data_IF_074728017961
#
_entry.id   IF_074728017961
#
_cell.length_a   1.000
_cell.length_b   1.000
_cell.length_c   1.000
_cell.angle_alpha   90.00
_cell.angle_beta   90.00
_cell.angle_gamma   90.00
#
_symmetry.space_group_name_H-M   'P 1'
#
loop_
_entity.id
_entity.type
_entity.pdbx_description
1 polymer ?
2 non-polymer ?
3 non-polymer ?
4 non-polymer ?
5 non-polymer ?
6 water ?
#
# COMPACT_ATOMS: atom_id res chain seq x y z
N UNK A 12 -14.77 15.50 -9.70
CA UNK A 12 -13.83 15.31 -8.58
C UNK A 12 -12.50 14.71 -9.05
N UNK A 13 -11.41 15.14 -8.41
CA UNK A 13 -10.15 14.44 -8.58
C UNK A 13 -10.34 12.98 -8.21
N UNK A 14 -9.80 12.08 -9.03
CA UNK A 14 -9.84 10.64 -8.78
C UNK A 14 -8.42 10.16 -8.56
N UNK A 15 -8.14 9.66 -7.38
CA UNK A 15 -6.81 9.18 -7.02
C UNK A 15 -6.84 7.65 -7.06
N UNK A 16 -6.08 7.06 -7.98
CA UNK A 16 -6.09 5.61 -8.17
C UNK A 16 -4.90 5.00 -7.43
N UNK A 17 -5.22 4.29 -6.34
CA UNK A 17 -4.26 3.70 -5.43
C UNK A 17 -4.29 2.19 -5.61
N UNK A 18 -3.12 1.57 -5.65
CA UNK A 18 -3.00 0.12 -5.71
C UNK A 18 -2.26 -0.37 -4.48
N UNK A 19 -2.85 -1.35 -3.80
CA UNK A 19 -2.22 -2.04 -2.68
C UNK A 19 -1.41 -3.20 -3.24
N UNK A 20 -0.11 -3.24 -2.93
CA UNK A 20 0.76 -4.34 -3.32
C UNK A 20 1.52 -4.83 -2.10
N UNK A 21 2.02 -6.04 -2.21
CA UNK A 21 2.70 -6.72 -1.13
C UNK A 21 2.40 -8.20 -1.17
N UNK A 22 3.23 -8.98 -0.49
CA UNK A 22 3.06 -10.43 -0.51
C UNK A 22 1.87 -10.83 0.37
N UNK A 23 1.63 -12.14 0.42
CA UNK A 23 0.41 -12.63 1.07
C UNK A 23 0.43 -12.42 2.58
N UNK A 24 -0.73 -12.09 3.12
CA UNK A 24 -0.89 -12.07 4.56
C UNK A 24 -0.33 -10.86 5.25
N UNK A 25 0.13 -9.85 4.50
CA UNK A 25 0.75 -8.71 5.14
C UNK A 25 -0.25 -7.72 5.70
N UNK A 26 -1.49 -7.74 5.21
CA UNK A 26 -2.54 -6.84 5.65
C UNK A 26 -3.09 -5.90 4.60
N UNK A 27 -2.91 -6.21 3.32
CA UNK A 27 -3.46 -5.34 2.27
C UNK A 27 -4.97 -5.20 2.43
N UNK A 28 -5.67 -6.33 2.56
CA UNK A 28 -7.12 -6.27 2.68
C UNK A 28 -7.54 -5.68 4.01
N UNK A 29 -6.91 -6.09 5.12
CA UNK A 29 -7.24 -5.52 6.42
C UNK A 29 -7.05 -4.01 6.43
N UNK A 30 -5.95 -3.52 5.84
CA UNK A 30 -5.77 -2.07 5.77
C UNK A 30 -6.88 -1.41 4.95
N UNK A 31 -7.19 -1.99 3.80
CA UNK A 31 -8.20 -1.41 2.92
C UNK A 31 -9.56 -1.38 3.60
N UNK A 32 -9.94 -2.48 4.26
CA UNK A 32 -11.26 -2.56 4.87
C UNK A 32 -11.34 -1.73 6.13
N UNK A 33 -10.23 -1.56 6.85
CA UNK A 33 -10.24 -0.63 7.97
C UNK A 33 -10.44 0.80 7.46
N UNK A 34 -9.76 1.16 6.37
CA UNK A 34 -9.93 2.49 5.83
C UNK A 34 -11.36 2.70 5.32
N UNK A 35 -11.89 1.71 4.61
CA UNK A 35 -13.18 1.88 3.98
C UNK A 35 -14.34 1.80 4.98
N UNK A 36 -14.28 0.81 5.89
CA UNK A 36 -15.44 0.47 6.71
C UNK A 36 -15.21 0.54 8.21
N UNK A 37 -14.05 1.00 8.67
CA UNK A 37 -13.77 1.18 10.09
C UNK A 37 -13.94 -0.13 10.87
N UNK A 38 -13.57 -1.25 10.25
CA UNK A 38 -13.63 -2.57 10.86
C UNK A 38 -12.32 -3.29 10.59
N UNK A 39 -11.85 -4.05 11.60
CA UNK A 39 -10.71 -4.94 11.45
C UNK A 39 -11.26 -6.29 11.01
N UNK A 40 -10.96 -6.65 9.76
CA UNK A 40 -11.50 -7.83 9.11
C UNK A 40 -10.36 -8.85 9.04
N UNK A 41 -10.53 -9.96 9.75
CA UNK A 41 -9.44 -10.88 9.97
C UNK A 41 -9.49 -12.10 9.08
N UNK A 42 -10.56 -12.27 8.30
CA UNK A 42 -10.76 -13.49 7.53
C UNK A 42 -11.12 -13.20 6.07
N UNK A 43 -10.59 -12.13 5.49
CA UNK A 43 -10.95 -11.80 4.13
C UNK A 43 -10.27 -12.74 3.16
N UNK A 44 -11.04 -13.35 2.26
CA UNK A 44 -10.55 -14.36 1.33
C UNK A 44 -9.19 -13.98 0.77
N UNK A 45 -8.15 -14.78 1.01
CA UNK A 45 -6.80 -14.38 0.59
C UNK A 45 -6.63 -14.24 -0.91
N UNK A 46 -7.44 -14.91 -1.72
CA UNK A 46 -7.28 -14.88 -3.16
C UNK A 46 -8.20 -13.86 -3.85
N UNK A 47 -8.97 -13.07 -3.10
CA UNK A 47 -9.95 -12.19 -3.70
C UNK A 47 -9.35 -10.80 -3.90
N UNK A 48 -9.31 -10.34 -5.14
CA UNK A 48 -8.95 -8.97 -5.45
C UNK A 48 -10.24 -8.16 -5.59
N UNK A 49 -10.18 -6.89 -5.23
CA UNK A 49 -11.37 -6.06 -5.30
C UNK A 49 -10.95 -4.61 -5.34
N UNK A 50 -11.82 -3.78 -5.87
CA UNK A 50 -11.65 -2.33 -5.92
C UNK A 50 -12.69 -1.69 -5.02
N UNK A 51 -12.28 -0.59 -4.41
CA UNK A 51 -13.09 0.16 -3.47
C UNK A 51 -13.03 1.62 -3.85
N UNK A 52 -14.17 2.30 -3.82
CA UNK A 52 -14.20 3.71 -4.14
C UNK A 52 -14.85 4.46 -2.99
N UNK A 53 -14.27 5.58 -2.61
CA UNK A 53 -14.78 6.38 -1.50
C UNK A 53 -14.52 7.84 -1.79
N UNK A 54 -15.50 8.68 -1.47
CA UNK A 54 -15.29 10.12 -1.45
C UNK A 54 -14.66 10.49 -0.12
N UNK A 55 -13.57 11.24 -0.17
CA UNK A 55 -12.92 11.71 1.04
C UNK A 55 -12.57 13.18 0.86
N UNK A 56 -12.45 13.88 1.98
CA UNK A 56 -12.08 15.29 1.98
C UNK A 56 -10.60 15.34 2.33
N UNK A 57 -9.80 15.61 1.31
CA UNK A 57 -8.34 15.64 1.41
C UNK A 57 -7.89 17.10 1.53
N UNK A 58 -7.40 17.46 2.70
CA UNK A 58 -6.96 18.84 2.96
C UNK A 58 -8.02 19.84 2.52
N UNK A 59 -9.29 19.49 2.79
CA UNK A 59 -10.40 20.36 2.50
C UNK A 59 -10.98 20.26 1.10
N UNK A 60 -10.41 19.43 0.23
CA UNK A 60 -10.93 19.25 -1.12
C UNK A 60 -11.57 17.88 -1.22
N UNK A 61 -12.83 17.83 -1.64
CA UNK A 61 -13.46 16.54 -1.86
C UNK A 61 -12.83 15.88 -3.08
N UNK A 62 -12.40 14.63 -2.91
CA UNK A 62 -11.80 13.84 -3.96
C UNK A 62 -12.42 12.44 -3.88
N UNK A 63 -12.20 11.66 -4.92
CA UNK A 63 -12.54 10.25 -4.89
C UNK A 63 -11.26 9.43 -4.87
N UNK A 64 -11.16 8.50 -3.94
CA UNK A 64 -10.09 7.51 -3.91
C UNK A 64 -10.65 6.20 -4.47
N UNK A 65 -9.86 5.56 -5.33
CA UNK A 65 -10.18 4.23 -5.83
C UNK A 65 -9.01 3.35 -5.42
N UNK A 66 -9.30 2.33 -4.63
CA UNK A 66 -8.27 1.44 -4.08
C UNK A 66 -8.43 0.09 -4.74
N UNK A 67 -7.37 -0.38 -5.39
CA UNK A 67 -7.30 -1.74 -5.92
C UNK A 67 -6.55 -2.57 -4.90
N UNK A 68 -7.27 -3.47 -4.24
CA UNK A 68 -6.70 -4.37 -3.24
C UNK A 68 -6.30 -5.66 -3.99
N UNK A 69 -5.02 -5.80 -4.29
CA UNK A 69 -4.56 -6.92 -5.11
C UNK A 69 -4.38 -8.15 -4.24
N UNK A 70 -4.54 -9.31 -4.86
CA UNK A 70 -4.49 -10.56 -4.13
C UNK A 70 -3.55 -11.57 -4.79
N UNK A 71 -2.70 -11.13 -5.72
CA UNK A 71 -1.66 -11.96 -6.27
C UNK A 71 -2.11 -13.02 -7.26
N UNK A 72 -3.35 -12.99 -7.71
CA UNK A 72 -3.85 -14.07 -8.55
C UNK A 72 -3.49 -13.85 -10.01
N UNK A 73 -3.36 -12.60 -10.44
CA UNK A 73 -3.03 -12.29 -11.82
C UNK A 73 -1.60 -12.74 -12.08
N UNK A 74 -1.42 -13.75 -12.92
CA UNK A 74 -0.07 -14.21 -13.24
C UNK A 74 0.38 -13.81 -14.63
N UNK A 75 -0.50 -13.33 -15.49
CA UNK A 75 -0.10 -12.94 -16.84
C UNK A 75 0.52 -11.56 -16.78
N UNK A 76 1.79 -11.48 -17.19
CA UNK A 76 2.59 -10.29 -16.90
C UNK A 76 2.06 -9.06 -17.61
N UNK A 77 1.53 -9.21 -18.83
CA UNK A 77 1.00 -8.04 -19.54
C UNK A 77 -0.19 -7.46 -18.81
N UNK A 78 -1.03 -8.32 -18.22
CA UNK A 78 -2.20 -7.85 -17.50
C UNK A 78 -1.79 -7.20 -16.19
N UNK A 79 -0.85 -7.81 -15.46
CA UNK A 79 -0.34 -7.19 -14.26
C UNK A 79 0.25 -5.82 -14.56
N UNK A 80 1.03 -5.72 -15.64
CA UNK A 80 1.63 -4.44 -15.98
C UNK A 80 0.57 -3.43 -16.37
N UNK A 81 -0.49 -3.89 -17.05
CA UNK A 81 -1.57 -2.97 -17.41
C UNK A 81 -2.21 -2.40 -16.16
N UNK A 82 -2.45 -3.24 -15.16
CA UNK A 82 -3.01 -2.73 -13.91
C UNK A 82 -2.10 -1.70 -13.27
N UNK A 83 -0.79 -2.00 -13.19
CA UNK A 83 0.14 -1.06 -12.57
C UNK A 83 0.21 0.25 -13.37
N UNK A 84 0.13 0.17 -14.70
CA UNK A 84 0.16 1.38 -15.51
C UNK A 84 -1.03 2.28 -15.19
N UNK A 85 -2.17 1.69 -14.87
CA UNK A 85 -3.36 2.48 -14.55
C UNK A 85 -3.25 3.13 -13.18
N UNK A 86 -2.49 2.55 -12.28
CA UNK A 86 -2.38 3.10 -10.94
C UNK A 86 -1.59 4.40 -10.93
N UNK A 87 -2.02 5.30 -10.06
CA UNK A 87 -1.32 6.56 -9.85
C UNK A 87 -0.44 6.55 -8.61
N UNK A 88 -0.77 5.75 -7.60
CA UNK A 88 0.08 5.65 -6.43
C UNK A 88 -0.04 4.27 -5.84
N UNK A 89 0.98 3.91 -5.06
CA UNK A 89 1.11 2.55 -4.54
C UNK A 89 1.39 2.55 -3.04
N UNK A 90 0.65 1.72 -2.31
CA UNK A 90 0.99 1.37 -0.94
C UNK A 90 1.66 0.01 -1.01
N UNK A 91 2.96 -0.01 -0.75
CA UNK A 91 3.74 -1.24 -0.84
C UNK A 91 3.87 -1.77 0.59
N UNK A 92 3.08 -2.79 0.90
CA UNK A 92 2.90 -3.26 2.26
C UNK A 92 3.74 -4.50 2.49
N UNK A 93 4.37 -4.55 3.66
CA UNK A 93 4.94 -5.76 4.19
C UNK A 93 4.46 -5.88 5.62
N UNK A 94 4.68 -7.03 6.22
CA UNK A 94 4.40 -7.24 7.62
C UNK A 94 5.70 -7.14 8.40
N UNK A 95 5.69 -6.33 9.46
CA UNK A 95 6.88 -6.27 10.32
C UNK A 95 7.19 -7.62 10.94
N UNK A 96 6.24 -8.56 10.95
CA UNK A 96 6.45 -9.87 11.55
C UNK A 96 6.94 -10.92 10.57
N UNK A 97 7.17 -10.57 9.29
CA UNK A 97 7.60 -11.56 8.30
C UNK A 97 8.70 -10.94 7.45
N UNK A 98 9.95 -11.32 7.73
CA UNK A 98 11.08 -10.72 7.01
C UNK A 98 10.97 -10.97 5.52
N UNK A 99 10.50 -12.15 5.11
CA UNK A 99 10.42 -12.44 3.69
C UNK A 99 9.47 -11.50 2.97
N UNK A 100 8.43 -11.00 3.68
CA UNK A 100 7.52 -10.04 3.05
C UNK A 100 8.21 -8.70 2.83
N UNK A 101 9.11 -8.34 3.73
CA UNK A 101 9.92 -7.14 3.51
C UNK A 101 10.85 -7.32 2.32
N UNK A 102 11.52 -8.48 2.22
CA UNK A 102 12.37 -8.73 1.08
C UNK A 102 11.59 -8.61 -0.22
N UNK A 103 10.35 -9.12 -0.22
CA UNK A 103 9.52 -9.13 -1.42
C UNK A 103 9.16 -7.73 -1.90
N UNK A 104 9.22 -6.72 -1.03
CA UNK A 104 8.86 -5.38 -1.48
C UNK A 104 9.77 -4.90 -2.60
N UNK A 105 11.00 -5.41 -2.66
CA UNK A 105 11.90 -5.00 -3.74
C UNK A 105 11.33 -5.38 -5.09
N UNK A 106 10.66 -6.54 -5.17
CA UNK A 106 10.11 -6.98 -6.44
C UNK A 106 8.97 -6.09 -6.89
N UNK A 107 8.05 -5.76 -5.97
CA UNK A 107 6.97 -4.86 -6.33
C UNK A 107 7.51 -3.50 -6.77
N UNK A 108 8.52 -3.00 -6.07
CA UNK A 108 9.14 -1.72 -6.44
C UNK A 108 9.66 -1.77 -7.88
N UNK A 109 10.40 -2.82 -8.21
CA UNK A 109 10.94 -2.94 -9.56
C UNK A 109 9.83 -3.07 -10.60
N UNK A 110 8.80 -3.84 -10.30
CA UNK A 110 7.70 -4.00 -11.24
C UNK A 110 7.05 -2.66 -11.53
N UNK A 111 6.80 -1.89 -10.47
CA UNK A 111 6.18 -0.58 -10.61
C UNK A 111 7.08 0.34 -11.42
N UNK A 112 8.38 0.35 -11.10
CA UNK A 112 9.30 1.24 -11.80
C UNK A 112 9.42 0.87 -13.27
N UNK A 113 9.41 -0.42 -13.62
CA UNK A 113 9.49 -0.80 -15.03
C UNK A 113 8.30 -0.26 -15.81
N UNK A 114 7.13 -0.25 -15.18
CA UNK A 114 5.91 0.14 -15.86
C UNK A 114 5.75 1.66 -15.87
N UNK A 115 5.98 2.31 -14.73
CA UNK A 115 5.76 3.75 -14.61
C UNK A 115 6.95 4.55 -15.12
N UNK A 116 8.14 3.94 -15.14
CA UNK A 116 9.36 4.57 -15.65
C UNK A 116 9.63 5.91 -14.99
N UNK A 117 9.30 6.01 -13.71
CA UNK A 117 9.41 7.25 -12.96
C UNK A 117 9.71 6.89 -11.51
N UNK A 118 10.94 7.15 -11.09
CA UNK A 118 11.32 6.78 -9.73
C UNK A 118 10.53 7.56 -8.69
N UNK A 119 9.90 8.66 -9.07
CA UNK A 119 9.12 9.48 -8.15
C UNK A 119 7.62 9.17 -8.20
N UNK A 120 7.25 8.00 -8.72
CA UNK A 120 5.86 7.55 -8.67
C UNK A 120 5.41 7.62 -7.20
N UNK A 121 4.24 8.17 -6.93
CA UNK A 121 3.72 8.13 -5.56
C UNK A 121 3.74 6.72 -5.01
N UNK A 122 4.35 6.57 -3.83
CA UNK A 122 4.71 5.26 -3.31
C UNK A 122 5.08 5.41 -1.85
N UNK A 123 4.40 4.68 -0.97
CA UNK A 123 4.81 4.59 0.43
C UNK A 123 5.20 3.15 0.72
N UNK A 124 6.26 2.98 1.51
CA UNK A 124 6.62 1.69 2.09
C UNK A 124 5.90 1.59 3.42
N UNK A 125 5.06 0.56 3.56
CA UNK A 125 4.14 0.43 4.69
C UNK A 125 4.50 -0.83 5.46
N UNK A 126 4.96 -0.66 6.70
CA UNK A 126 5.23 -1.77 7.60
C UNK A 126 4.03 -2.01 8.49
N UNK A 127 3.22 -3.00 8.15
CA UNK A 127 1.98 -3.24 8.85
C UNK A 127 2.17 -4.23 10.00
N UNK A 128 1.15 -4.31 10.84
CA UNK A 128 1.11 -5.12 12.06
C UNK A 128 1.97 -4.53 13.19
N UNK A 129 1.98 -3.21 13.31
CA UNK A 129 2.79 -2.56 14.34
C UNK A 129 2.30 -2.87 15.75
N UNK A 130 1.10 -3.44 15.89
CA UNK A 130 0.63 -3.88 17.20
C UNK A 130 1.22 -5.22 17.62
N UNK A 131 2.06 -5.82 16.78
CA UNK A 131 2.71 -7.09 17.10
C UNK A 131 4.21 -6.90 17.30
N UNK A 132 4.58 -5.90 18.08
CA UNK A 132 6.00 -5.60 18.30
C UNK A 132 6.77 -6.79 18.83
N UNK A 133 6.14 -7.62 19.66
CA UNK A 133 6.81 -8.79 20.21
C UNK A 133 7.09 -9.86 19.15
N UNK A 134 6.50 -9.75 17.96
CA UNK A 134 6.76 -10.66 16.86
C UNK A 134 7.57 -10.02 15.74
N UNK A 135 8.10 -8.82 15.97
CA UNK A 135 8.80 -8.10 14.92
C UNK A 135 9.98 -8.90 14.41
N UNK A 136 10.07 -9.02 13.08
CA UNK A 136 11.22 -9.61 12.41
C UNK A 136 11.99 -8.61 11.59
N UNK A 137 11.38 -7.47 11.26
CA UNK A 137 11.99 -6.42 10.44
C UNK A 137 12.20 -5.21 11.33
N UNK A 138 13.44 -4.76 11.46
CA UNK A 138 13.72 -3.63 12.33
C UNK A 138 13.25 -2.33 11.69
N UNK A 139 12.86 -1.38 12.54
CA UNK A 139 12.54 -0.05 12.04
C UNK A 139 13.72 0.50 11.26
N UNK A 140 14.94 0.27 11.77
CA UNK A 140 16.14 0.80 11.13
C UNK A 140 16.29 0.27 9.71
N UNK A 141 16.13 -1.05 9.52
CA UNK A 141 16.35 -1.56 8.18
C UNK A 141 15.27 -1.11 7.22
N UNK A 142 14.02 -0.98 7.70
CA UNK A 142 12.97 -0.47 6.83
C UNK A 142 13.20 1.00 6.49
N UNK A 143 13.59 1.81 7.48
CA UNK A 143 13.89 3.20 7.19
C UNK A 143 15.04 3.34 6.21
N UNK A 144 16.06 2.47 6.35
CA UNK A 144 17.19 2.52 5.43
C UNK A 144 16.74 2.22 4.00
N UNK A 145 15.90 1.22 3.83
CA UNK A 145 15.37 0.93 2.49
C UNK A 145 14.57 2.10 1.95
N UNK A 146 13.70 2.68 2.79
CA UNK A 146 12.92 3.83 2.32
C UNK A 146 13.84 4.98 1.92
N UNK A 147 14.93 5.18 2.67
CA UNK A 147 15.87 6.23 2.30
C UNK A 147 16.54 5.91 0.96
N UNK A 148 16.92 4.65 0.74
CA UNK A 148 17.56 4.27 -0.52
C UNK A 148 16.64 4.52 -1.71
N UNK A 149 15.34 4.31 -1.52
CA UNK A 149 14.34 4.49 -2.56
C UNK A 149 13.76 5.90 -2.60
N UNK A 150 14.11 6.74 -1.64
CA UNK A 150 13.53 8.05 -1.50
C UNK A 150 12.00 7.99 -1.40
N UNK A 151 11.52 7.12 -0.52
CA UNK A 151 10.10 7.05 -0.20
C UNK A 151 9.94 7.19 1.31
N UNK A 152 8.72 7.53 1.72
CA UNK A 152 8.44 7.55 3.15
C UNK A 152 8.13 6.14 3.64
N UNK A 153 8.54 5.87 4.87
CA UNK A 153 8.21 4.64 5.58
C UNK A 153 7.22 4.95 6.69
N UNK A 154 6.12 4.22 6.73
CA UNK A 154 5.10 4.41 7.75
C UNK A 154 4.74 3.04 8.28
N UNK A 155 4.69 2.90 9.61
CA UNK A 155 4.20 1.66 10.21
C UNK A 155 2.73 1.80 10.58
N UNK A 156 1.97 0.78 10.25
CA UNK A 156 0.53 0.80 10.43
C UNK A 156 0.08 -0.39 11.26
N UNK A 157 -1.14 -0.30 11.79
CA UNK A 157 -1.83 -1.48 12.31
C UNK A 157 -3.27 -1.42 11.80
N UNK A 158 -3.64 -2.38 10.97
CA UNK A 158 -5.04 -2.53 10.61
C UNK A 158 -5.89 -2.91 11.81
N UNK A 159 -5.29 -3.45 12.86
CA UNK A 159 -6.07 -3.84 14.03
C UNK A 159 -6.41 -2.62 14.90
N UNK A 160 -5.41 -1.78 15.20
CA UNK A 160 -5.65 -0.63 16.08
C UNK A 160 -5.99 0.63 15.33
N UNK A 161 -5.86 0.63 14.00
CA UNK A 161 -6.09 1.75 13.10
C UNK A 161 -4.90 2.70 13.05
N UNK A 162 -3.82 2.43 13.78
CA UNK A 162 -2.66 3.32 13.77
C UNK A 162 -2.18 3.56 12.35
N UNK A 163 -2.11 4.84 12.00
CA UNK A 163 -1.58 5.33 10.72
C UNK A 163 -2.31 4.81 9.49
N UNK A 164 -3.53 4.30 9.65
CA UNK A 164 -4.25 3.79 8.49
C UNK A 164 -4.70 4.95 7.60
N UNK A 165 -5.41 5.92 8.17
CA UNK A 165 -5.76 7.09 7.38
C UNK A 165 -4.50 7.77 6.86
N UNK A 166 -3.45 7.82 7.67
CA UNK A 166 -2.23 8.52 7.27
C UNK A 166 -1.68 7.97 5.96
N UNK A 167 -1.56 6.64 5.84
CA UNK A 167 -0.94 6.12 4.62
C UNK A 167 -1.77 6.44 3.39
N UNK A 168 -3.09 6.32 3.50
CA UNK A 168 -3.94 6.61 2.34
C UNK A 168 -3.93 8.10 2.02
N UNK A 169 -4.07 8.95 3.04
CA UNK A 169 -4.07 10.37 2.80
C UNK A 169 -2.71 10.85 2.30
N UNK A 170 -1.62 10.39 2.92
CA UNK A 170 -0.30 10.84 2.49
C UNK A 170 -0.01 10.38 1.07
N UNK A 171 -0.45 9.18 0.70
CA UNK A 171 -0.28 8.76 -0.69
C UNK A 171 -1.06 9.68 -1.62
N UNK A 172 -2.30 10.02 -1.27
CA UNK A 172 -3.07 10.93 -2.11
C UNK A 172 -2.38 12.30 -2.21
N UNK A 173 -1.74 12.73 -1.12
CA UNK A 173 -1.03 14.01 -1.17
C UNK A 173 0.12 13.95 -2.15
N UNK A 174 0.81 12.79 -2.25
CA UNK A 174 1.87 12.64 -3.23
C UNK A 174 1.31 12.62 -4.65
N UNK A 175 0.18 11.94 -4.85
CA UNK A 175 -0.45 11.96 -6.18
C UNK A 175 -0.81 13.39 -6.57
N UNK A 176 -1.43 14.11 -5.65
CA UNK A 176 -1.82 15.49 -5.92
C UNK A 176 -0.61 16.35 -6.24
N UNK A 177 0.47 16.19 -5.49
CA UNK A 177 1.62 17.07 -5.71
C UNK A 177 2.33 16.72 -6.99
N UNK A 178 2.45 15.44 -7.29
CA UNK A 178 3.38 14.99 -8.31
C UNK A 178 2.75 14.82 -9.68
N UNK A 179 1.45 14.62 -9.76
CA UNK A 179 0.79 14.34 -11.04
C UNK A 179 -0.15 15.47 -11.44
X LIG B 1 -6.13 -9.80 0.62
X LIG C 1 -11.30 -5.52 -9.52
X LIG D 1 -3.55 -10.01 -8.94
X LIG D 1 -2.58 -9.01 -9.17
X LIG D 1 -0.39 -8.18 -9.40
X LIG D 1 -2.21 -6.81 -9.68
X LIG D 1 -6.57 -10.03 -10.76
X LIG D 1 -7.35 -9.61 -11.79
X LIG D 1 -7.77 -8.28 -11.90
X LIG D 1 -7.32 -7.50 -10.86
X LIG D 1 -6.52 -7.93 -9.84
X LIG D 1 -6.09 -9.26 -9.74
X LIG D 1 -1.21 -9.20 -9.15
X LIG D 1 -0.84 -6.92 -9.68
X LIG D 1 -3.10 -7.75 -9.44
X LIG D 1 -9.48 -6.56 -12.80
X LIG D 1 -9.39 -8.71 -13.89
X LIG D 1 -5.61 -11.02 -8.02
X LIG D 1 -5.09 -8.67 -7.49
X LIG D 1 -8.75 -7.69 -13.17
X LIG D 1 -5.08 -9.76 -8.38
X LIG D 1 -2.89 -5.26 -9.99
X LIG D 1 -3.22 -10.79 -9.14
X LIG D 1 0.54 -8.26 -9.38
X LIG D 1 -6.33 -10.93 -10.75
X LIG D 1 -7.63 -10.18 -12.45
X LIG D 1 -7.57 -6.60 -10.86
X LIG D 1 -6.26 -7.33 -9.19
X LIG D 1 -0.87 -10.05 -8.99
X LIG D 1 -0.32 -6.17 -9.85
X LIG E 1 -3.41 -9.76 2.67
X LIG E 1 -3.14 -11.15 2.15
X LIG E 1 -4.68 -9.11 2.15
X LIG E 1 -2.19 -8.86 2.54
X LIG E 1 -3.58 -9.90 4.29
X LIG E 1 -4.93 -9.73 5.15
X LIG E 1 -5.95 -10.75 4.68
X LIG E 1 -5.35 -8.31 5.21
X LIG E 1 -4.36 -10.11 6.60
X LIG E 1 -3.86 -11.42 6.84
X LIG E 1 -4.02 -11.79 8.30
X LIG E 1 -3.25 -10.87 9.11
X LIG E 1 -5.44 -11.73 8.86
X LIG E 1 -5.58 -12.77 9.82
X LIG E 1 -5.56 -10.39 9.55
X LIG E 1 -6.39 -10.32 10.68
X LIG E 1 -4.13 -10.18 10.01
X LIG E 1 -3.73 -8.77 10.06
X LIG E 1 -3.75 -7.91 9.04
X LIG E 1 -3.31 -6.70 9.46
X LIG E 1 -3.02 -6.82 10.76
X LIG E 1 -2.52 -5.94 11.81
X LIG E 1 -2.23 -4.75 11.56
X LIG E 1 -2.36 -6.45 13.04
X LIG E 1 -2.65 -7.74 13.33
X LIG E 1 -2.47 -8.16 14.57
X LIG E 1 -3.10 -8.63 12.43
X LIG E 1 -3.30 -8.19 11.16
X LIG E 1 -4.39 -12.13 6.21
X LIG E 1 -2.81 -11.46 6.57
X LIG E 1 -3.69 -12.83 8.36
X LIG E 1 -6.21 -11.86 8.09
X LIG E 1 -6.51 -13.01 9.90
X LIG E 1 -6.01 -9.66 8.85
X LIG E 1 -6.91 -11.13 10.77
X LIG E 1 -4.08 -10.56 11.04
X LIG E 1 -4.08 -8.14 8.03
X LIG E 1 -2.01 -5.83 13.80
X LIG E 1 -2.67 -9.11 14.79
X LIG E 1 -2.12 -7.56 15.28
#
# INVERSE_FOLDING_TARGET
MAANKPKGQNSLALHKVIMVGSGGVGKSALTLQFMYDEFVEDYEPTKADSYRKKVVLDGEEVQIDILDTAGQEDYAAIRDNYFRSGEGFLCVFSITEMESFAATADFREQILRVKEDENVPFLLVGNKSDLEDKRQVSVEEAKNRAEQWNVNYVETSAKTRANVDKVFFDLMREIRARLEHHHHHH
CA CA
CL CL
NLV N12 C13 C15 C17 C20 C21 C05 C06 C07 C08 C14 C16 N19 O01 O03 O10 O11 S1 S09 CL1 H121 H151 H201 H211 H061 H071 H141 H161
GDP PB O1B O2B O3B O3A PA O1A O2A O5' C5' C4' O4' C3' O3' C2' O2' C1' N9 C8 N7 C5 C6 O6 N1 C2 N2 N3 C4 H5' H5'' H4' H3' HO3' H2' HO2' H1' H8 HN1 HN21 HN22
#
